data_IF_437211580400
#
_entry.id   IF_437211580400
#
_cell.length_a   1.000
_cell.length_b   1.000
_cell.length_c   1.000
_cell.angle_alpha   90.00
_cell.angle_beta   90.00
_cell.angle_gamma   90.00
#
_symmetry.space_group_name_H-M   'P 1'
#
loop_
_entity.id
_entity.type
_entity.pdbx_description
1 polymer ?
#
# COMPACT_ATOMS: atom_id res chain seq x y z
N UNK A 1 -9.36 -23.00 8.61
CA UNK A 1 -8.69 -22.31 8.22
C UNK A 1 -8.50 -21.97 6.42
N UNK A 2 -8.82 -21.59 5.64
CA UNK A 2 -8.56 -22.09 4.56
C UNK A 2 -7.25 -20.68 4.32
N UNK A 3 -7.24 -20.01 4.44
CA UNK A 3 -6.41 -18.60 4.21
C UNK A 3 -4.75 -18.76 4.57
N UNK A 4 -5.00 -19.39 5.86
CA UNK A 4 -3.32 -19.52 6.80
C UNK A 4 -2.96 -20.81 5.51
N UNK A 5 -3.46 -21.97 5.30
CA UNK A 5 -3.06 -23.11 4.96
C UNK A 5 -2.47 -22.32 2.69
N UNK A 6 -3.73 -21.43 2.72
CA UNK A 6 -3.39 -20.96 1.48
C UNK A 6 -2.13 -19.75 1.32
N UNK A 7 -1.48 -19.32 2.60
CA UNK A 7 -1.28 -17.70 2.86
C UNK A 7 -0.02 -17.73 1.59
N UNK A 8 1.15 -19.33 0.71
CA UNK A 8 2.20 -18.87 0.08
C UNK A 8 1.55 -18.60 -1.28
N UNK A 9 0.07 -19.52 -1.57
CA UNK A 9 -0.64 -19.13 -2.86
C UNK A 9 -1.41 -17.59 -3.09
N UNK A 10 -1.36 -17.13 -1.97
CA UNK A 10 -1.97 -15.85 -1.99
C UNK A 10 -0.78 -15.06 -2.05
N UNK A 11 0.33 -15.39 -1.24
CA UNK A 11 1.41 -14.05 -1.40
C UNK A 11 1.90 -14.03 -3.08
N UNK A 12 2.16 -15.03 -3.55
CA UNK A 12 2.68 -15.29 -5.26
C UNK A 12 1.56 -15.09 -6.43
N UNK A 13 0.18 -15.12 -5.59
CA UNK A 13 -0.47 -14.27 -6.94
C UNK A 13 -0.55 -12.34 -6.68
N UNK A 14 -0.59 -12.46 -5.33
CA UNK A 14 -0.26 -11.06 -5.36
C UNK A 14 0.74 -10.02 -5.68
N UNK A 15 1.73 -11.43 -5.98
CA UNK A 15 3.26 -10.66 -5.90
C UNK A 15 3.35 -10.21 -8.03
N UNK A 16 2.42 -11.61 -8.18
CA UNK A 16 2.65 -11.39 -9.61
C UNK A 16 1.58 -10.55 -10.22
N UNK A 17 0.80 -9.85 -9.52
CA UNK A 17 -0.47 -8.60 -9.79
C UNK A 17 -0.02 -7.64 -9.89
N UNK A 18 0.90 -7.04 -8.61
CA UNK A 18 1.51 -6.10 -8.11
C UNK A 18 2.60 -5.95 -9.53
N UNK A 19 2.93 -6.58 -10.17
CA UNK A 19 4.63 -6.60 -10.75
C UNK A 19 3.65 -6.67 -12.40
N UNK A 20 2.73 -6.76 -12.60
CA UNK A 20 1.91 -6.91 -13.86
C UNK A 20 1.52 -5.69 -13.97
N UNK A 21 0.82 -4.91 -13.09
CA UNK A 21 -0.55 -4.46 -13.18
C UNK A 21 -0.13 -2.94 -12.41
N UNK A 22 0.72 -2.77 -11.78
CA UNK A 22 1.25 -1.24 -11.28
C UNK A 22 2.08 -0.52 -12.60
N UNK A 23 1.61 0.30 -12.52
CA UNK A 23 2.13 1.61 -13.43
C UNK A 23 1.79 3.09 -12.87
N UNK A 24 2.52 3.73 -13.73
CA UNK A 24 2.66 5.52 -13.50
C UNK A 24 1.24 6.03 -13.70
N UNK A 25 0.06 5.28 -14.08
CA UNK A 25 -0.77 5.86 -14.53
C UNK A 25 -1.82 5.68 -13.22
N UNK A 26 -1.68 4.37 -13.17
CA UNK A 26 -2.66 3.85 -11.89
C UNK A 26 -1.57 2.85 -10.79
N UNK A 27 -1.13 3.97 -10.12
CA UNK A 27 0.03 2.76 -9.51
C UNK A 27 -0.39 2.13 -7.89
N UNK A 28 -0.37 1.39 -7.90
CA UNK A 28 -0.27 0.34 -6.62
C UNK A 28 0.23 0.93 -5.33
N UNK A 29 -0.40 1.47 -4.20
CA UNK A 29 -0.24 1.55 -3.40
C UNK A 29 -0.32 0.87 -2.40
N UNK A 30 0.79 0.18 -1.29
CA UNK A 30 1.24 -0.83 -0.27
C UNK A 30 0.43 -0.04 1.16
N UNK A 31 -0.18 -0.59 1.75
CA UNK A 31 -0.17 -0.59 3.61
C UNK A 31 0.29 -1.67 4.53
N UNK A 32 0.94 -1.29 5.52
CA UNK A 32 0.87 -1.98 6.49
C UNK A 32 0.18 -1.98 7.28
N UNK A 33 -0.93 -3.12 7.62
CA UNK A 33 -1.93 -2.86 8.11
C UNK A 33 -2.35 -3.97 9.51
N UNK A 34 -1.17 -4.34 9.91
CA UNK A 34 -1.62 -5.05 11.17
C UNK A 34 -1.70 -4.11 12.52
N UNK A 35 -1.70 -2.99 12.50
CA UNK A 35 -2.36 -1.67 13.39
C UNK A 35 -3.33 -0.98 12.50
N UNK A 36 -4.47 -1.41 12.68
CA UNK A 36 -5.43 -0.86 11.99
C UNK A 36 -5.52 0.69 12.37
N UNK A 37 -5.59 1.24 13.26
CA UNK A 37 -5.74 2.87 13.71
C UNK A 37 -4.86 3.37 12.74
N UNK A 38 -3.66 3.54 12.85
CA UNK A 38 -2.50 4.12 11.90
C UNK A 38 -3.03 3.92 10.26
N UNK A 39 -3.50 2.48 9.88
CA UNK A 39 -3.31 1.72 8.92
C UNK A 39 -4.23 3.16 7.75
N UNK A 40 -5.44 3.12 8.55
CA UNK A 40 -6.56 3.80 8.36
C UNK A 40 -6.61 4.91 8.22
N UNK A 41 -5.16 5.92 8.92
CA UNK A 41 -5.22 7.14 9.01
C UNK A 41 -4.05 7.30 7.91
N UNK A 42 -3.75 6.65 7.48
CA UNK A 42 -2.30 6.34 6.54
C UNK A 42 -3.50 6.68 4.98
N UNK A 43 -4.18 5.58 5.23
CA UNK A 43 -5.25 6.11 4.03
C UNK A 43 -5.91 6.78 3.57
N UNK A 44 -6.87 7.15 4.79
CA UNK A 44 -7.56 8.57 4.40
C UNK A 44 -6.33 9.57 4.12
N UNK A 45 -5.09 10.02 4.73
CA UNK A 45 -4.33 11.00 4.61
C UNK A 45 -4.02 10.99 2.88
N UNK A 46 -3.68 9.54 2.51
CA UNK A 46 -2.97 9.67 0.67
C UNK A 46 -4.44 10.10 0.11
N UNK A 47 -5.64 9.25 0.50
CA UNK A 47 -6.82 9.57 -0.34
C UNK A 47 -6.57 11.42 -0.73
N UNK A 48 -6.78 12.24 0.56
CA UNK A 48 -7.24 13.73 0.64
C UNK A 48 -5.72 14.55 -0.09
N UNK A 49 -4.69 13.80 -0.09
CA UNK A 49 -3.60 14.54 -0.83
C UNK A 49 -3.40 14.23 -2.30
N UNK A 50 -4.08 13.05 -3.16
CA UNK A 50 -4.40 12.73 -3.93
C UNK A 50 -5.31 13.53 -4.92
N UNK A 51 -6.90 13.72 -3.64
CA UNK A 51 -7.92 14.04 -4.63
C UNK A 51 -8.40 15.22 -4.13
N UNK A 52 -7.45 16.16 -2.85
CA UNK A 52 -8.29 16.97 -2.74
C UNK A 52 -7.47 18.83 -3.43
N UNK A 53 -8.51 19.45 -3.18
CA UNK A 53 -8.06 20.66 -3.65
C UNK A 53 -6.63 21.24 -2.51
N UNK A 54 -5.83 22.22 -3.35
CA UNK A 54 -4.60 22.00 -2.67
C UNK A 54 -4.76 23.32 -1.21
N UNK A 55 -5.62 23.98 -1.33
CA UNK A 55 -5.92 24.96 -0.04
C UNK A 55 -6.53 23.68 0.93
N UNK A 56 -6.81 22.47 0.34
CA UNK A 56 -7.02 21.57 1.96
C UNK A 56 -6.24 20.49 2.14
N UNK A 57 -5.51 19.62 1.09
CA UNK A 57 -4.40 18.78 1.01
C UNK A 57 -2.75 19.86 1.52
N UNK A 58 -2.69 20.92 1.70
CA UNK A 58 -1.88 21.83 2.34
C UNK A 58 -2.14 21.64 3.79
N UNK A 59 -3.33 20.94 4.31
CA UNK A 59 -3.79 21.64 6.05
C UNK A 59 -3.32 20.24 6.53
N UNK A 60 -3.37 19.20 5.69
CA UNK A 60 -2.77 17.48 6.05
C UNK A 60 -1.62 17.22 5.75
N UNK A 61 -0.76 16.50 7.39
CA UNK A 61 0.44 15.66 6.65
C UNK A 61 0.44 14.75 6.06
N UNK A 62 1.35 14.25 5.19
CA UNK A 62 1.66 13.27 4.30
C UNK A 62 1.25 11.61 5.06
N UNK A 63 1.28 10.77 4.17
CA UNK A 63 1.20 9.62 5.26
C UNK A 63 2.51 9.03 5.67
N UNK A 64 2.67 8.28 6.53
CA UNK A 64 3.79 7.67 7.03
C UNK A 64 4.32 6.48 6.40
N UNK A 65 5.50 7.15 5.27
CA UNK A 65 6.05 6.28 4.59
C UNK A 65 6.61 4.49 5.25
N UNK A 66 6.81 4.58 6.15
CA UNK A 66 6.59 3.03 7.34
C UNK A 66 5.26 2.55 6.93
N UNK A 67 4.33 2.80 6.90
CA UNK A 67 3.18 2.10 6.76
C UNK A 67 2.29 2.74 5.42
N UNK A 68 2.73 3.56 4.81
CA UNK A 68 2.07 3.55 3.22
C UNK A 68 2.93 4.13 1.86
N UNK A 69 3.59 2.99 0.77
CA UNK A 69 4.14 3.65 0.33
C UNK A 69 3.80 3.34 -1.59
N UNK A 70 3.78 3.83 -2.14
CA UNK A 70 4.11 3.23 -3.30
C UNK A 70 4.93 2.17 -3.67
N UNK A 71 4.11 1.21 -4.32
CA UNK A 71 5.05 -0.03 -4.58
C UNK A 71 5.82 -0.23 -5.95
N UNK A 72 7.25 -0.82 -5.22
CA UNK A 72 8.27 -0.95 -6.74
C UNK A 72 8.80 -2.77 -6.91
N UNK A 73 8.82 -2.79 -7.71
CA UNK A 73 9.49 -4.08 -8.09
C UNK A 73 10.26 -4.66 -6.67
N UNK A 74 11.34 -4.04 -6.34
CA UNK A 74 12.56 -4.02 -5.29
C UNK A 74 11.28 -5.14 -3.78
N UNK A 75 9.82 -4.22 -3.73
CA UNK A 75 9.32 -4.18 -2.62
C UNK A 75 9.03 -6.26 -2.20
N UNK A 76 9.12 -7.06 -3.72
CA UNK A 76 8.61 -8.01 -3.68
C UNK A 76 9.99 -8.99 -2.86
N UNK A 77 11.61 -8.61 -2.67
CA UNK A 77 12.31 -9.03 -2.05
C UNK A 77 12.93 -8.24 -0.99
N UNK A 78 12.86 -7.26 -0.65
CA UNK A 78 13.76 -6.31 0.41
C UNK A 78 12.93 -6.56 1.67
N UNK A 79 11.62 -7.45 1.90
CA UNK A 79 10.64 -7.05 2.99
C UNK A 79 9.99 -6.31 3.28
N UNK A 80 9.37 -4.98 2.79
CA UNK A 80 8.51 -4.25 2.58
C UNK A 80 7.12 -5.03 2.49
N UNK A 81 7.08 -6.15 1.97
CA UNK A 81 5.49 -6.81 1.60
C UNK A 81 5.77 -7.88 2.67
N UNK A 82 4.68 -8.80 3.67
CA UNK A 82 4.51 -9.76 4.10
C UNK A 82 5.09 -10.79 3.22
N UNK A 83 5.21 -12.29 3.96
CA UNK A 83 5.61 -13.25 3.38
C UNK A 83 5.20 -14.53 3.95
#
# INVERSE_FOLDING_TARGET
QVAQVRWKAYSKARDTMLERTHTPLAPWVCVRADHKKPARLAVMRHLVKEIAPADIASKIDGPDPDILFTFETSAIEDGRLAK
#
